data_IF_343057148942
#
_entry.id   IF_343057148942
#
_cell.length_a   1.000
_cell.length_b   1.000
_cell.length_c   1.000
_cell.angle_alpha   90.00
_cell.angle_beta   90.00
_cell.angle_gamma   90.00
#
_symmetry.space_group_name_H-M   'P 1'
#
loop_
_entity.id
_entity.type
_entity.pdbx_description
1 polymer ?
#
# COMPACT_ATOMS: atom_id res chain seq x y z
N UNK A 1 6.51 10.21 17.52
CA UNK A 1 4.88 10.15 16.54
C UNK A 1 4.86 8.54 15.91
N UNK A 2 3.96 7.91 15.75
CA UNK A 2 4.07 6.64 15.64
C UNK A 2 4.12 6.84 13.75
N UNK A 3 4.75 6.16 13.02
CA UNK A 3 4.70 6.32 11.56
C UNK A 3 3.66 5.42 11.12
N UNK A 4 2.86 6.25 10.46
CA UNK A 4 1.56 5.95 9.34
C UNK A 4 1.67 5.01 8.20
N UNK A 5 2.73 5.59 7.64
CA UNK A 5 2.81 5.26 6.29
C UNK A 5 3.13 3.77 6.09
N UNK A 6 2.48 3.81 4.86
CA UNK A 6 2.19 2.28 4.41
C UNK A 6 3.06 2.39 2.68
N UNK A 7 4.35 1.30 2.83
CA UNK A 7 5.19 1.02 1.95
C UNK A 7 4.50 0.58 0.41
N UNK A 8 4.96 1.25 -0.41
CA UNK A 8 4.59 1.13 -1.66
C UNK A 8 5.72 0.40 -2.84
N UNK A 9 4.91 -1.18 -2.83
CA UNK A 9 6.44 -1.38 -4.08
C UNK A 9 6.29 -1.61 -5.13
N UNK A 10 7.44 -1.06 -6.06
CA UNK A 10 6.85 -0.76 -7.84
C UNK A 10 7.52 -1.45 -8.12
N UNK A 11 6.30 -3.02 -8.31
CA UNK A 11 7.31 -4.52 -8.94
C UNK A 11 6.27 -4.66 -10.57
N UNK A 12 5.48 -3.46 -10.43
CA UNK A 12 5.24 -3.31 -12.69
C UNK A 12 6.13 -2.47 -13.46
N UNK A 13 6.96 -2.02 -12.24
CA UNK A 13 7.99 -0.98 -13.02
C UNK A 13 7.84 0.02 -13.75
N UNK A 14 6.76 0.55 -12.83
CA UNK A 14 6.55 1.95 -13.68
C UNK A 14 8.02 2.92 -13.58
N UNK A 15 7.82 4.16 -14.48
CA UNK A 15 9.51 4.60 -14.68
C UNK A 15 8.53 6.16 -13.47
N UNK A 16 9.90 6.83 -13.07
CA UNK A 16 9.64 7.81 -12.10
C UNK A 16 8.65 8.79 -12.42
N UNK A 17 8.36 8.88 -13.62
CA UNK A 17 7.36 10.03 -14.09
C UNK A 17 5.78 9.26 -14.06
N UNK A 18 5.83 8.05 -14.26
CA UNK A 18 4.66 7.60 -14.12
C UNK A 18 4.32 6.94 -12.35
N UNK A 19 5.32 6.63 -11.67
CA UNK A 19 5.03 6.53 -10.24
C UNK A 19 4.60 8.16 -9.34
N UNK A 20 5.50 9.24 -10.22
CA UNK A 20 4.97 10.28 -9.50
C UNK A 20 3.37 10.94 -10.15
N UNK A 21 2.69 10.39 -11.40
CA UNK A 21 1.78 10.68 -11.47
C UNK A 21 0.78 9.66 -10.70
N UNK A 22 0.94 8.43 -10.19
CA UNK A 22 -0.10 7.47 -9.65
C UNK A 22 0.33 7.78 -8.24
N UNK A 23 1.40 8.51 -7.26
CA UNK A 23 1.47 9.25 -5.99
C UNK A 23 0.31 10.62 -6.24
N UNK A 24 0.52 11.44 -7.15
CA UNK A 24 -0.57 12.56 -7.48
C UNK A 24 -1.83 11.95 -7.38
N UNK A 25 -2.33 10.66 -8.04
CA UNK A 25 -3.55 10.26 -8.22
C UNK A 25 -4.11 9.45 -7.10
N UNK A 26 -2.97 9.02 -6.12
CA UNK A 26 -3.62 8.65 -4.34
C UNK A 26 -3.94 9.62 -4.01
N UNK A 27 -3.31 10.69 -4.24
CA UNK A 27 -3.32 12.11 -3.01
C UNK A 27 -4.55 12.82 -3.76
N UNK A 28 -5.21 12.57 -4.69
CA UNK A 28 -6.05 13.55 -5.24
C UNK A 28 -7.87 12.79 -4.82
N UNK A 29 -7.80 12.13 -3.53
CA UNK A 29 -8.84 11.29 -2.62
C UNK A 29 -9.50 13.10 -2.20
N UNK A 30 -11.16 12.80 -1.89
CA UNK A 30 -11.56 13.64 -1.12
C UNK A 30 -11.45 13.03 0.29
N UNK A 31 -10.72 12.10 0.56
CA UNK A 31 -10.83 11.28 1.82
C UNK A 31 -9.85 12.16 3.47
N UNK A 32 -8.74 12.92 2.14
CA UNK A 32 -8.02 13.82 2.84
C UNK A 32 -8.80 14.94 3.30
N UNK A 33 -9.71 15.82 2.48
CA UNK A 33 -10.32 17.34 2.61
C UNK A 33 -11.30 16.79 3.93
N UNK A 34 -11.98 15.60 3.34
CA UNK A 34 -12.79 14.82 4.77
C UNK A 34 -12.48 14.65 6.00
N UNK A 35 -11.45 13.79 6.34
CA UNK A 35 -10.58 13.83 7.73
C UNK A 35 -10.20 15.14 8.16
N UNK A 36 -9.58 16.02 7.61
CA UNK A 36 -9.49 17.28 7.79
C UNK A 36 -10.19 18.47 8.15
N UNK A 37 -11.50 18.01 7.93
CA UNK A 37 -12.96 18.82 7.71
C UNK A 37 -12.28 20.06 6.65
N UNK A 38 -11.51 20.24 6.05
CA UNK A 38 -10.89 21.37 5.34
C UNK A 38 -10.84 22.45 6.17
N UNK A 39 -9.94 21.98 7.29
CA UNK A 39 -9.49 23.36 7.84
C UNK A 39 -7.67 23.57 7.61
N UNK A 40 -7.35 22.37 6.96
CA UNK A 40 -5.54 22.16 5.92
C UNK A 40 -5.71 22.31 4.76
N UNK A 41 -4.74 22.39 4.39
CA UNK A 41 -4.27 22.32 2.64
C UNK A 41 -4.04 20.40 2.27
N UNK A 42 -4.45 20.13 1.52
CA UNK A 42 -4.07 18.26 1.56
C UNK A 42 -2.34 18.25 1.46
N UNK A 43 -1.76 18.77 1.37
CA UNK A 43 -0.37 18.59 1.08
C UNK A 43 0.03 19.13 2.72
N UNK A 44 -0.50 19.25 4.19
CA UNK A 44 -0.45 19.75 4.92
C UNK A 44 -0.88 18.66 6.06
N UNK A 45 -1.77 17.79 5.73
CA UNK A 45 -2.64 16.48 6.10
C UNK A 45 -1.70 15.71 6.30
N UNK A 46 -1.48 14.96 7.85
CA UNK A 46 -0.94 13.86 8.52
C UNK A 46 -1.29 12.65 6.91
N UNK A 47 -1.91 12.29 6.47
CA UNK A 47 -2.47 11.69 5.47
C UNK A 47 -1.47 11.90 3.77
N UNK A 48 -1.54 12.71 3.26
CA UNK A 48 -0.43 13.17 2.33
C UNK A 48 0.43 11.93 2.25
N UNK A 49 1.07 11.72 3.14
CA UNK A 49 2.05 10.92 3.28
C UNK A 49 2.29 9.53 3.52
N UNK A 50 0.42 8.71 3.58
CA UNK A 50 -0.01 8.01 4.03
C UNK A 50 0.57 6.31 3.17
N UNK A 51 1.09 6.81 2.25
CA UNK A 51 1.56 5.92 0.83
C UNK A 51 2.92 6.46 0.39
N UNK A 52 3.94 6.08 0.92
CA UNK A 52 5.34 6.23 0.36
C UNK A 52 6.19 5.05 -0.22
N UNK A 53 6.47 5.52 -1.86
CA UNK A 53 7.43 4.52 -2.31
C UNK A 53 8.74 4.21 -1.51
N UNK A 54 8.91 2.45 -1.67
CA UNK A 54 10.36 2.34 -1.09
C UNK A 54 11.26 2.67 -1.96
N UNK A 55 12.43 3.12 -1.73
CA UNK A 55 13.55 2.93 -2.66
C UNK A 55 13.68 1.99 -3.73
N UNK A 56 14.29 2.44 -4.81
CA UNK A 56 14.15 1.38 -6.18
C UNK A 56 15.34 0.28 -5.71
N UNK A 57 16.11 0.80 -5.24
CA UNK A 57 17.51 0.17 -5.11
C UNK A 57 17.11 -1.26 -3.84
N UNK A 58 15.91 -0.80 -3.27
CA UNK A 58 15.76 -2.14 -1.76
C UNK A 58 14.83 -3.09 -2.65
N UNK A 59 14.82 -3.29 -3.76
CA UNK A 59 13.50 -3.77 -4.98
C UNK A 59 14.79 -4.90 -5.45
N UNK A 60 15.72 -4.91 -4.68
CA UNK A 60 16.98 -5.33 -5.08
C UNK A 60 17.22 -6.97 -5.16
N UNK A 61 16.58 -8.04 -5.18
CA UNK A 61 16.44 -8.98 -5.87
C UNK A 61 15.78 -9.58 -7.11
N UNK A 62 16.35 -10.33 -8.18
CA UNK A 62 15.67 -10.63 -8.86
C UNK A 62 14.41 -11.13 -8.93
N UNK A 63 14.67 -12.63 -7.52
CA UNK A 63 13.62 -13.34 -7.13
C UNK A 63 12.52 -12.32 -6.41
N UNK A 64 12.38 -10.61 -6.70
CA UNK A 64 11.34 -9.76 -6.02
C UNK A 64 11.05 -9.16 -7.21
N UNK A 65 11.72 -8.88 -8.45
CA UNK A 65 11.27 -8.32 -9.21
C UNK A 65 10.13 -9.14 -10.46
N UNK A 66 10.22 -10.80 -10.16
CA UNK A 66 9.34 -11.69 -11.19
C UNK A 66 8.30 -12.29 -10.28
N UNK A 67 7.94 -11.89 -9.23
CA UNK A 67 7.32 -12.20 -8.24
C UNK A 67 5.76 -11.92 -9.27
N UNK A 68 4.69 -12.75 -9.24
CA UNK A 68 3.56 -12.52 -9.54
C UNK A 68 2.36 -12.57 -8.93
N UNK A 69 2.45 -11.65 -7.82
CA UNK A 69 1.60 -11.38 -6.14
C UNK A 69 0.19 -11.02 -6.73
N UNK A 70 -0.44 -10.89 -7.97
CA UNK A 70 -2.00 -11.03 -8.28
C UNK A 70 -2.07 -12.23 -8.36
N UNK A 71 -1.47 -13.59 -8.85
CA UNK A 71 -2.25 -14.52 -9.19
C UNK A 71 -1.64 -15.87 -8.16
N UNK A 72 -0.68 -15.20 -7.26
CA UNK A 72 0.14 -16.22 -6.29
C UNK A 72 0.21 -15.78 -5.00
N UNK A 73 -0.72 -16.34 -3.76
CA UNK A 73 -0.16 -16.08 -2.50
C UNK A 73 0.87 -16.43 -1.80
N UNK A 74 1.49 -17.52 -2.38
CA UNK A 74 2.85 -17.99 -2.01
C UNK A 74 3.87 -16.29 -2.80
N UNK A 75 3.46 -15.89 -3.57
CA UNK A 75 4.14 -14.78 -4.13
C UNK A 75 3.94 -13.85 -2.94
N UNK A 76 3.16 -13.70 -2.41
CA UNK A 76 2.51 -12.59 -1.36
C UNK A 76 2.94 -12.64 -0.52
N UNK A 77 3.18 -13.75 0.34
CA UNK A 77 3.87 -13.83 1.13
C UNK A 77 5.49 -13.69 1.23
N UNK A 78 6.02 -14.39 0.04
CA UNK A 78 7.72 -14.06 -0.37
C UNK A 78 7.93 -12.41 -0.42
N UNK A 79 6.93 -11.62 -1.01
CA UNK A 79 7.04 -10.39 -1.15
C UNK A 79 6.48 -9.58 0.31
N UNK A 80 6.05 -10.16 1.34
CA UNK A 80 5.68 -9.53 2.81
C UNK A 80 7.40 -10.05 3.50
N UNK A 81 7.60 -11.15 3.31
CA UNK A 81 8.76 -11.50 3.90
C UNK A 81 10.33 -10.76 3.63
N UNK A 82 10.30 -10.80 2.53
CA UNK A 82 11.21 -9.20 1.83
C UNK A 82 11.14 -8.01 2.44
N UNK A 83 9.62 -7.48 2.41
CA UNK A 83 9.51 -6.36 2.70
C UNK A 83 10.02 -6.18 3.90
N UNK A 84 9.22 -6.65 4.96
CA UNK A 84 9.44 -6.90 6.47
C UNK A 84 10.99 -6.81 7.00
N UNK A 85 11.52 -7.60 6.37
CA UNK A 85 13.23 -7.65 6.13
C UNK A 85 13.80 -5.94 6.15
N UNK A 86 13.39 -5.61 4.92
CA UNK A 86 14.11 -4.49 4.20
C UNK A 86 13.68 -3.39 5.24
N UNK A 87 12.20 -3.23 5.91
CA UNK A 87 11.79 -1.87 6.63
C UNK A 87 12.26 -2.54 7.76
N UNK A 88 12.68 -3.50 8.53
CA UNK A 88 13.51 -3.22 9.67
C UNK A 88 15.06 -3.19 9.60
N UNK A 89 15.95 -4.00 8.31
CA UNK A 89 17.48 -4.11 8.42
C UNK A 89 17.87 -2.82 7.63
N UNK A 90 17.63 -1.79 6.82
CA UNK A 90 17.78 -1.14 6.02
C UNK A 90 17.63 0.80 6.81
N UNK A 91 18.33 1.61 7.01
CA UNK A 91 18.42 2.50 7.84
C UNK A 91 17.77 3.64 7.54
N UNK A 92 17.04 3.31 5.75
CA UNK A 92 16.51 4.56 5.18
C UNK A 92 14.80 4.02 5.44
N UNK A 93 14.85 3.27 5.84
CA UNK A 93 13.54 2.24 5.82
C UNK A 93 13.00 2.12 7.27
N UNK A 94 13.93 1.93 8.05
CA UNK A 94 13.82 1.58 9.58
C UNK A 94 13.02 2.65 10.67
N UNK A 95 12.07 2.20 10.72
CA UNK A 95 11.02 2.66 11.54
C UNK A 95 9.73 3.97 11.21
N UNK A 96 9.79 4.14 9.87
CA UNK A 96 9.28 4.75 8.82
C UNK A 96 8.14 4.30 8.70
N UNK A 97 8.08 3.46 8.56
CA UNK A 97 6.68 2.62 7.90
C UNK A 97 5.64 2.06 9.13
N UNK A 98 4.21 2.08 8.65
CA UNK A 98 3.71 0.86 9.11
C UNK A 98 3.60 -0.55 8.90
N UNK A 99 4.13 -1.40 9.63
CA UNK A 99 3.64 -2.86 9.76
C UNK A 99 2.59 -3.64 9.18
N UNK A 100 1.21 -3.15 9.67
CA UNK A 100 -0.02 -3.48 8.80
C UNK A 100 0.00 -3.96 8.06
N UNK A 101 0.52 -3.44 6.79
CA UNK A 101 0.44 -3.48 5.28
C UNK A 101 1.57 -3.22 4.38
N UNK A 102 1.46 -3.32 3.11
CA UNK A 102 1.70 -3.17 2.05
C UNK A 102 0.96 -2.96 0.73
N UNK A 103 1.75 -1.73 -0.05
CA UNK A 103 0.72 -1.64 -1.53
C UNK A 103 1.91 -2.29 -2.55
N UNK A 104 1.02 -2.60 -3.58
CA UNK A 104 1.92 -2.67 -4.58
C UNK A 104 1.80 -2.13 -5.99
N UNK A 105 1.87 -1.56 -6.56
CA UNK A 105 1.86 -1.33 -7.95
C UNK A 105 3.03 -2.66 -8.96
N UNK A 106 1.78 -3.03 -9.44
CA UNK A 106 2.24 -3.94 -10.18
C UNK A 106 1.82 -4.51 -11.89
N UNK A 107 1.84 -5.91 -12.35
CA UNK A 107 1.74 -5.46 -14.00
C UNK A 107 -0.16 -4.43 -14.44
N UNK A 108 -1.15 -5.03 -13.17
CA UNK A 108 -2.03 -4.50 -13.19
C UNK A 108 -2.06 -3.16 -12.89
N UNK A 109 -1.53 -2.49 -12.60
CA UNK A 109 -1.14 -1.47 -12.59
C UNK A 109 -0.64 -0.63 -13.73
N UNK A 110 -0.01 -1.20 -14.38
CA UNK A 110 0.74 -0.41 -15.19
C UNK A 110 0.21 -0.33 -16.60
N UNK A 111 -0.63 -2.06 -16.73
CA UNK A 111 -1.00 -2.26 -17.96
C UNK A 111 -2.22 -3.09 -17.95
N UNK A 112 -2.64 -2.72 -16.80
CA UNK A 112 -4.25 -3.54 -16.82
C UNK A 112 -5.77 -2.36 -16.33
N UNK A 113 -6.05 -2.24 -15.37
CA UNK A 113 -7.07 -1.13 -15.17
C UNK A 113 -6.33 -0.17 -13.83
N UNK A 114 -5.16 -0.29 -13.82
CA UNK A 114 -4.48 0.87 -13.07
C UNK A 114 -4.87 0.86 -11.26
N UNK A 115 -5.44 -0.40 -11.15
CA UNK A 115 -5.50 -0.90 -9.55
C UNK A 115 -4.09 -0.95 -9.10
N UNK A 116 -4.33 -1.06 -7.64
CA UNK A 116 -2.99 -1.52 -6.65
C UNK A 116 -3.48 -2.44 -5.74
N UNK A 117 -2.38 -3.75 -5.85
CA UNK A 117 -3.08 -4.67 -4.80
C UNK A 117 -2.26 -4.51 -3.51
N UNK A 118 -2.96 -3.89 -2.09
CA UNK A 118 -3.09 -4.36 -1.11
C UNK A 118 -2.88 -5.54 -0.09
N UNK A 119 -1.69 -5.32 0.46
CA UNK A 119 -1.70 -6.79 1.32
C UNK A 119 -1.70 -6.55 2.65
N UNK A 120 -2.74 -6.88 4.08
CA UNK A 120 -2.91 -6.85 4.92
C UNK A 120 -1.69 -7.83 5.87
N UNK A 121 -1.13 -7.53 6.76
CA UNK A 121 -0.24 -8.27 7.23
C UNK A 121 -0.63 -8.10 9.21
N UNK A 122 -0.25 -8.99 9.79
CA UNK A 122 -0.23 -9.17 10.50
C UNK A 122 1.19 -10.22 10.85
N UNK A 123 1.65 -9.42 12.42
CA UNK A 123 2.67 -9.69 13.01
C UNK A 123 1.93 -10.21 14.55
N UNK A 124 2.55 -11.80 14.80
CA UNK A 124 2.24 -12.61 15.70
C UNK A 124 4.02 -13.35 16.52
N UNK A 125 4.38 -11.99 17.51
CA UNK A 125 6.14 -12.34 17.87
C UNK A 125 6.82 -12.14 16.49
N UNK A 126 7.50 -13.25 15.97
CA UNK A 126 8.51 -12.99 15.13
C UNK A 126 8.11 -13.93 13.67
N UNK A 127 6.49 -14.11 13.97
CA UNK A 127 6.36 -14.73 12.87
C UNK A 127 5.15 -12.93 11.63
N UNK A 128 5.26 -13.05 10.52
CA UNK A 128 4.62 -11.71 9.95
C UNK A 128 4.20 -12.83 8.64
N UNK A 129 2.44 -12.43 9.17
CA UNK A 129 1.81 -13.51 7.61
C UNK A 129 0.98 -12.03 6.83
N UNK A 130 0.73 -12.61 5.31
CA UNK A 130 -0.06 -11.97 4.41
C UNK A 130 -1.43 -13.05 5.22
N UNK A 131 -2.44 -12.19 5.76
CA UNK A 131 -4.01 -12.51 6.05
C UNK A 131 -5.00 -12.12 5.15
N UNK A 132 -4.51 -11.19 4.63
CA UNK A 132 -5.84 -11.06 3.38
C UNK A 132 -5.34 -10.01 2.17
N UNK A 133 -5.98 -9.73 1.43
CA UNK A 133 -5.55 -8.73 0.37
C UNK A 133 -6.44 -8.10 -0.70
N UNK A 134 -6.33 -7.47 -1.20
CA UNK A 134 -7.53 -6.36 -1.74
C UNK A 134 -7.00 -5.48 -3.07
N UNK A 135 -7.17 -5.32 -4.03
CA UNK A 135 -7.34 -4.24 -5.21
C UNK A 135 -8.27 -3.48 -4.78
N UNK A 136 -7.45 -1.96 -5.16
CA UNK A 136 -8.03 -0.66 -4.81
C UNK A 136 -7.66 0.30 -5.66
N UNK A 137 -8.74 1.21 -6.11
CA UNK A 137 -8.53 2.09 -7.02
C UNK A 137 -7.04 3.33 -6.55
N UNK A 138 -6.63 3.97 -7.07
CA UNK A 138 -5.52 4.72 -6.62
C UNK A 138 -6.18 5.71 -5.74
N UNK A 139 -7.23 6.41 -6.19
CA UNK A 139 -8.21 7.89 -5.39
C UNK A 139 -8.62 6.81 -4.08
N UNK A 140 -8.53 5.85 -3.72
CA UNK A 140 -9.32 5.03 -2.74
C UNK A 140 -8.61 4.58 -2.00
N UNK A 141 -6.81 4.11 -2.17
CA UNK A 141 -5.95 3.98 -1.23
C UNK A 141 -5.51 4.45 -0.18
N UNK A 142 -5.57 5.82 0.05
CA UNK A 142 -5.58 6.41 1.15
C UNK A 142 -6.78 6.00 2.74
N UNK A 143 -7.75 6.08 2.38
CA UNK A 143 -9.06 5.29 2.93
C UNK A 143 -8.44 3.77 3.52
N UNK A 144 -8.12 3.05 2.45
CA UNK A 144 -7.62 1.69 3.05
C UNK A 144 -6.42 1.56 3.93
N UNK A 145 -5.79 2.58 3.33
CA UNK A 145 -4.06 2.92 4.36
C UNK A 145 -4.37 2.89 5.38
N UNK A 146 -5.42 4.03 5.55
CA UNK A 146 -5.39 4.42 7.03
C UNK A 146 -6.15 3.56 8.13
N UNK A 147 -7.03 2.70 7.51
CA UNK A 147 -7.63 1.73 8.21
C UNK A 147 -6.36 0.62 8.54
N UNK A 148 -5.73 0.48 8.17
CA UNK A 148 -4.27 -0.39 8.19
C UNK A 148 -3.56 0.07 9.08
N UNK A 149 -3.20 1.15 8.89
CA UNK A 149 -2.48 1.86 9.35
C UNK A 149 -2.51 2.11 10.77
N UNK A 150 -3.95 2.16 11.76
CA UNK A 150 -4.10 2.43 12.88
C UNK A 150 -4.31 0.86 13.14
N UNK A 151 -4.88 -0.03 12.65
CA UNK A 151 -5.40 -1.66 12.60
C UNK A 151 -6.72 -1.40 13.03
N UNK A 152 -7.37 -0.36 12.36
CA UNK A 152 -9.40 -0.52 13.01
C UNK A 152 -10.14 -1.12 11.88
N UNK A 153 -9.43 -1.80 11.41
CA UNK A 153 -10.21 -2.85 10.42
C UNK A 153 -9.26 -3.88 9.62
N UNK A 154 -9.61 -4.87 9.67
CA UNK A 154 -8.73 -5.52 8.68
C UNK A 154 -9.69 -5.71 7.45
N UNK A 155 -8.83 -6.26 6.34
CA UNK A 155 -9.39 -6.11 4.63
C UNK A 155 -10.45 -7.16 4.58
N UNK A 156 -10.71 -8.18 5.34
CA UNK A 156 -11.61 -9.30 5.12
C UNK A 156 -13.19 -8.64 5.81
N UNK A 157 -12.99 -7.88 6.67
CA UNK A 157 -14.56 -7.35 7.52
C UNK A 157 -14.70 -5.85 6.67
N UNK A 158 -13.39 -4.99 5.92
CA UNK A 158 -13.57 -3.99 5.12
C UNK A 158 -14.32 -4.44 3.83
N UNK A 159 -13.85 -5.24 3.33
CA UNK A 159 -14.46 -5.69 1.43
C UNK A 159 -15.49 -6.24 1.28
N UNK A 160 -15.81 -6.91 3.29
CA UNK A 160 -17.37 -7.38 3.06
C UNK A 160 -18.30 -6.21 3.42
N UNK A 161 -18.11 -4.97 4.30
CA UNK A 161 -18.77 -3.76 4.07
C UNK A 161 -19.00 -3.15 2.54
N UNK A 162 -17.96 -3.07 2.10
CA UNK A 162 -17.53 -2.69 0.83
C UNK A 162 -18.41 -3.32 -0.41
N UNK A 163 -18.79 -4.28 -0.12
CA UNK A 163 -19.71 -5.31 -1.16
C UNK A 163 -18.91 -6.56 -1.98
N UNK A 164 -17.52 -6.77 -1.70
CA UNK A 164 -16.74 -7.57 -2.11
C UNK A 164 -16.59 -7.12 -3.90
N UNK A 165 -15.92 -5.73 -4.05
CA UNK A 165 -15.72 -5.96 -5.24
C UNK A 165 -14.71 -6.01 -5.90
N UNK A 166 -14.38 -6.43 -7.11
CA UNK A 166 -12.69 -6.80 -7.58
C UNK A 166 -11.75 -5.88 -7.36
N UNK A 167 -12.40 -4.77 -7.17
CA UNK A 167 -11.19 -3.62 -7.55
C UNK A 167 -12.58 -2.69 -5.93
N UNK A 168 -11.89 -2.41 -5.32
CA UNK A 168 -12.43 -1.62 -4.29
C UNK A 168 -12.35 0.31 -5.27
N UNK A 169 -13.35 1.15 -5.21
CA UNK A 169 -13.53 2.09 -5.82
C UNK A 169 -14.72 2.89 -4.31
N UNK A 170 -14.03 4.09 -3.42
CA UNK A 170 -15.06 4.71 -3.38
C UNK A 170 -16.09 5.57 -3.86
N UNK A 171 -15.72 5.82 -5.20
CA UNK A 171 -16.55 6.49 -5.84
C UNK A 171 -16.46 8.02 -6.17
N UNK A 172 -15.44 8.36 -5.25
CA UNK A 172 -14.92 10.04 -5.08
C UNK A 172 -14.62 10.50 -6.11
#
# INVERSE_FOLDING_TARGET
MSNTSIPLYNLGGLSASELDKLLSEIRSTDYIAEVSSGEVEPEQSGLWDQVLPIPAELHSSDEIANLRVEKSEEDQEKLAEHALSVLESDERTKGKYANGGIVVADERTKSGDGSLLVLQIVSKGSEKKVVDSMRCAPRSLIEVCSNLAVANMGLAEYKNMCGNAEVFDAGQ
#
